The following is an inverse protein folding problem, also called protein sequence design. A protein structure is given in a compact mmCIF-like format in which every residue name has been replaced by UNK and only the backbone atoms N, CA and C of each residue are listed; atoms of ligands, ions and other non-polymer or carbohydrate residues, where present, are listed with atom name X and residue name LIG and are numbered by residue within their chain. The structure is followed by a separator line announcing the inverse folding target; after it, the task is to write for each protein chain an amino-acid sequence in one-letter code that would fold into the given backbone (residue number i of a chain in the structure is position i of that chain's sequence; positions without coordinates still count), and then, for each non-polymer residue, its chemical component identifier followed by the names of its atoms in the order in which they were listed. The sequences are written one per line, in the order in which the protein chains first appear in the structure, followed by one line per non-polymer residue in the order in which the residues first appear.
data_IF_812849956471
#
_entry.id   IF_812849956471
#
_cell.length_a   1.000
_cell.length_b   1.000
_cell.length_c   1.000
_cell.angle_alpha   90.00
_cell.angle_beta   90.00
_cell.angle_gamma   90.00
#
_symmetry.space_group_name_H-M   'P 1'
#
loop_
_entity.id
_entity.type
_entity.pdbx_description
1 polymer ?
#
# COMPACT_ATOMS: atom_id res chain seq x y z
N UNK A 1 -5.49 7.27 25.02
CA UNK A 1 -4.99 7.71 23.69
C UNK A 1 -4.82 5.86 23.46
N UNK A 2 -5.56 6.01 22.24
CA UNK A 2 -6.07 3.97 21.81
C UNK A 2 -5.29 4.33 19.88
N UNK A 3 -4.44 3.29 20.07
CA UNK A 3 -3.31 2.80 18.98
C UNK A 3 -4.80 2.63 18.05
N UNK A 4 -3.63 3.45 16.89
CA UNK A 4 -4.64 2.75 15.66
C UNK A 4 -4.14 1.51 15.02
N UNK A 5 -4.44 0.50 15.34
CA UNK A 5 -4.53 -1.15 14.76
C UNK A 5 -4.71 -0.93 13.78
N UNK A 6 -3.72 -0.63 12.80
CA UNK A 6 -3.50 -1.16 11.16
C UNK A 6 -3.58 -2.76 10.80
N UNK A 7 -5.31 -2.98 10.58
CA UNK A 7 -5.19 -4.68 10.32
C UNK A 7 -4.32 -4.43 8.44
N UNK A 8 -3.68 -4.51 8.51
CA UNK A 8 -3.36 -5.44 7.43
C UNK A 8 -1.87 -6.62 6.96
N UNK A 9 -2.46 -7.18 8.09
CA UNK A 9 -1.96 -8.84 7.94
C UNK A 9 -2.97 -8.96 6.35
N UNK A 10 -2.23 -9.93 5.50
CA UNK A 10 -2.56 -10.64 4.67
C UNK A 10 -4.00 -10.66 4.58
N UNK A 11 -4.55 -10.59 3.57
CA UNK A 11 -6.39 -11.30 3.38
C UNK A 11 -6.76 -10.68 1.80
N UNK A 12 -6.62 -11.32 0.84
CA UNK A 12 -7.14 -11.02 -0.54
C UNK A 12 -8.55 -10.24 -0.45
N UNK A 13 -9.57 -10.32 0.76
CA UNK A 13 -10.83 -10.18 0.89
C UNK A 13 -11.25 -8.43 0.53
N UNK A 14 -10.79 -7.83 -0.48
CA UNK A 14 -11.27 -6.82 -0.64
C UNK A 14 -11.49 -6.29 -2.35
N UNK A 15 -10.94 -7.30 -2.82
CA UNK A 15 -11.25 -7.71 -4.14
C UNK A 15 -12.72 -8.40 -4.66
N UNK A 16 -12.70 -9.83 -3.76
CA UNK A 16 -13.70 -10.08 -3.81
C UNK A 16 -14.98 -9.74 -3.27
N UNK A 17 -15.25 -8.97 -3.04
CA UNK A 17 -16.18 -8.50 -1.39
C UNK A 17 -17.36 -7.52 -2.25
N UNK A 18 -17.40 -6.91 -3.30
CA UNK A 18 -18.56 -5.96 -3.68
C UNK A 18 -19.13 -6.74 -4.98
N UNK A 19 -20.44 -6.49 -5.29
CA UNK A 19 -21.04 -6.46 -6.37
C UNK A 19 -21.59 -5.33 -6.48
N UNK A 20 -21.40 -4.87 -7.78
CA UNK A 20 -21.66 -3.94 -7.99
C UNK A 20 -23.11 -3.76 -9.27
N UNK A 21 -24.27 -2.97 -9.10
CA UNK A 21 -25.64 -2.84 -9.22
C UNK A 21 -26.19 -1.78 -10.06
N UNK A 22 -26.44 -1.44 -11.49
CA UNK A 22 -26.85 -0.25 -11.89
C UNK A 22 -28.56 0.14 -11.11
N UNK A 23 -28.95 0.48 -10.20
CA UNK A 23 -30.17 1.20 -10.37
C UNK A 23 -30.48 2.05 -11.35
N UNK A 24 -31.57 1.47 -12.10
CA UNK A 24 -31.54 2.71 -13.24
C UNK A 24 -32.74 3.78 -12.39
N UNK A 25 -32.92 3.85 -11.68
CA UNK A 25 -33.62 4.94 -10.97
C UNK A 25 -32.55 6.30 -10.05
N UNK A 26 -31.49 5.71 -10.07
CA UNK A 26 -30.44 6.25 -8.92
C UNK A 26 -29.32 6.28 -9.48
N UNK A 27 -28.98 7.71 -10.23
CA UNK A 27 -27.50 7.89 -10.86
C UNK A 27 -26.05 7.80 -10.25
N UNK A 28 -26.40 6.65 -9.09
CA UNK A 28 -25.10 6.83 -7.96
C UNK A 28 -24.73 5.31 -7.69
N UNK A 29 -23.53 4.85 -7.76
CA UNK A 29 -23.30 3.05 -7.65
C UNK A 29 -23.84 2.93 -6.05
N UNK A 30 -24.43 1.47 -6.08
CA UNK A 30 -24.63 0.74 -5.25
C UNK A 30 -23.92 -0.40 -4.48
N UNK A 31 -22.72 -0.05 -3.58
CA UNK A 31 -21.85 -0.74 -3.12
C UNK A 31 -22.55 -1.86 -2.46
N UNK A 32 -22.71 -2.93 -2.42
CA UNK A 32 -23.15 -4.22 -1.62
C UNK A 32 -21.80 -5.02 -0.86
N UNK A 33 -21.18 -4.56 0.10
CA UNK A 33 -20.67 -5.09 1.19
C UNK A 33 -21.12 -6.68 1.58
N UNK A 34 -20.00 -7.76 1.94
CA UNK A 34 -20.86 -8.93 2.42
C UNK A 34 -20.86 -8.65 4.08
N UNK A 35 -21.48 -9.89 4.54
CA UNK A 35 -21.61 -9.78 6.22
C UNK A 35 -20.16 -9.97 6.82
N UNK A 36 -19.19 -9.98 6.74
CA UNK A 36 -17.65 -10.03 6.72
C UNK A 36 -17.44 -8.47 7.27
N UNK A 37 -17.65 -7.93 6.29
CA UNK A 37 -17.15 -6.53 6.11
C UNK A 37 -17.77 -5.52 6.79
N UNK A 38 -19.15 -5.89 6.85
CA UNK A 38 -20.59 -5.73 7.83
C UNK A 38 -19.83 -5.57 9.15
N UNK A 39 -19.73 -6.60 9.34
CA UNK A 39 -19.43 -7.13 11.02
C UNK A 39 -17.92 -6.24 11.22
N UNK A 40 -16.91 -6.10 10.71
CA UNK A 40 -15.87 -5.31 10.75
C UNK A 40 -15.96 -3.99 10.78
N UNK A 41 -17.06 -3.62 10.32
CA UNK A 41 -16.99 -1.98 10.26
C UNK A 41 -18.23 -1.46 11.55
N UNK A 42 -18.70 -2.42 12.22
CA UNK A 42 -19.73 -2.28 13.18
C UNK A 42 -18.73 -2.24 14.76
N UNK A 43 -17.12 -2.65 14.07
CA UNK A 43 -16.15 -2.15 15.69
C UNK A 43 -16.12 -0.54 15.12
N UNK A 44 -15.96 -0.23 17.04
CA UNK A 44 -15.68 0.85 17.21
C UNK A 44 -14.07 1.69 16.56
N UNK A 45 -14.05 2.52 16.16
CA UNK A 45 -12.67 3.37 15.56
C UNK A 45 -12.18 2.75 14.31
N UNK A 46 -12.81 1.78 13.67
CA UNK A 46 -13.21 1.25 12.01
C UNK A 46 -13.23 2.29 10.94
N UNK A 47 -13.09 2.62 10.37
CA UNK A 47 -13.79 3.48 9.38
C UNK A 47 -13.41 3.14 8.12
N UNK A 48 -14.27 2.70 7.29
CA UNK A 48 -14.12 2.44 5.60
C UNK A 48 -13.67 3.70 4.61
N UNK A 49 -12.30 3.53 3.95
CA UNK A 49 -12.40 4.98 3.31
C UNK A 49 -12.30 4.14 1.34
N UNK A 50 -12.62 5.07 0.51
CA UNK A 50 -12.86 4.79 -0.47
C UNK A 50 -11.28 5.64 -1.43
N UNK A 51 -10.04 5.31 -1.58
CA UNK A 51 -9.23 5.51 -2.15
C UNK A 51 -9.08 5.37 -3.37
N UNK A 52 -8.80 6.87 -4.52
CA UNK A 52 -8.38 6.51 -5.67
C UNK A 52 -6.96 6.11 -6.08
N UNK A 53 -6.60 4.46 -5.89
CA UNK A 53 -5.41 4.61 -5.76
C UNK A 53 -5.03 4.40 -6.85
N UNK A 54 -3.33 4.92 -7.02
CA UNK A 54 -2.82 4.58 -8.74
C UNK A 54 -2.16 3.24 -9.12
N UNK A 55 -2.19 2.37 -7.63
CA UNK A 55 -1.65 1.12 -7.67
C UNK A 55 -2.33 0.57 -6.55
N UNK A 56 -2.82 -1.08 -7.08
CA UNK A 56 -3.14 -2.03 -6.25
C UNK A 56 -2.39 -2.23 -5.34
N UNK A 57 -2.17 -3.04 -4.06
CA UNK A 57 -1.37 -3.67 -3.66
C UNK A 57 -0.64 -4.75 -4.15
N UNK A 58 -1.39 -5.60 -5.13
CA UNK A 58 -1.13 -6.50 -5.54
C UNK A 58 -0.51 -6.59 -6.81
N UNK A 59 -0.24 -5.73 -7.79
CA UNK A 59 0.41 -4.87 -8.61
C UNK A 59 1.81 -4.26 -7.82
N UNK A 60 1.57 -4.17 -6.88
CA UNK A 60 3.29 -3.22 -6.03
C UNK A 60 3.84 -4.53 -5.53
N UNK A 61 3.18 -5.49 -5.12
CA UNK A 61 3.76 -6.36 -4.65
C UNK A 61 5.11 -6.82 -5.41
N UNK A 62 5.42 -7.38 -7.26
CA UNK A 62 6.61 -7.51 -7.34
C UNK A 62 7.35 -6.77 -7.52
N UNK A 63 7.26 -5.64 -7.37
CA UNK A 63 7.89 -4.21 -7.45
C UNK A 63 8.83 -4.63 -5.90
N UNK A 64 8.03 -4.84 -4.91
CA UNK A 64 8.30 -5.25 -2.98
C UNK A 64 9.47 -6.46 -3.32
N UNK A 65 9.01 -7.26 -3.86
CA UNK A 65 10.29 -8.76 -4.33
C UNK A 65 11.67 -8.29 -5.00
N UNK A 66 11.07 -7.47 -6.00
CA UNK A 66 12.36 -7.19 -6.45
C UNK A 66 13.03 -6.29 -5.85
N UNK A 67 12.91 -5.36 -5.28
CA UNK A 67 13.77 -4.15 -4.46
C UNK A 67 14.60 -4.76 -3.70
N UNK A 68 13.71 -5.96 -2.84
CA UNK A 68 14.44 -6.85 -1.44
C UNK A 68 15.42 -7.80 -2.42
N UNK A 69 15.31 -8.13 -3.73
CA UNK A 69 16.32 -9.17 -3.89
C UNK A 69 17.63 -8.30 -4.70
N UNK A 70 17.01 -6.94 -4.60
CA UNK A 70 18.03 -6.75 -5.62
C UNK A 70 19.45 -6.06 -4.62
N UNK A 71 20.34 -7.30 -5.80
CA UNK A 71 21.84 -7.21 -5.01
C UNK A 71 22.71 -5.97 -5.28
N UNK A 72 22.33 -5.03 -6.04
CA UNK A 72 23.15 -3.89 -6.54
C UNK A 72 23.57 -3.26 -5.09
N UNK A 73 22.70 -2.84 -4.44
CA UNK A 73 22.97 -1.99 -2.93
C UNK A 73 23.92 -2.92 -2.51
N UNK A 74 23.68 -3.76 -2.07
CA UNK A 74 24.95 -4.58 -1.14
C UNK A 74 25.99 -4.56 -2.31
N UNK A 75 26.22 -4.31 -3.68
CA UNK A 75 28.07 -3.86 -4.06
C UNK A 75 28.49 -2.81 -3.80
N UNK A 76 27.79 -1.61 -3.62
CA UNK A 76 27.70 -0.17 -3.67
C UNK A 76 27.78 -0.29 -1.64
N UNK A 77 27.48 -0.94 -0.79
CA UNK A 77 27.58 -1.12 0.88
C UNK A 77 26.64 -0.20 0.97
N UNK A 78 25.44 -0.32 0.67
CA UNK A 78 23.72 0.02 0.75
C UNK A 78 22.79 -0.76 1.20
N UNK A 79 22.48 -0.61 2.58
CA UNK A 79 20.79 -1.23 3.04
C UNK A 79 19.54 -0.51 3.03
N UNK A 80 19.01 -1.53 2.03
CA UNK A 80 17.61 -0.81 2.39
C UNK A 80 16.56 -2.11 2.88
N UNK A 81 16.10 -1.79 3.66
CA UNK A 81 16.06 -3.05 5.31
C UNK A 81 14.86 -2.78 4.69
N UNK A 82 13.82 -1.85 4.77
CA UNK A 82 12.15 -2.04 4.80
C UNK A 82 11.52 -0.85 3.17
N UNK A 83 10.91 -2.21 2.59
CA UNK A 83 10.41 -1.60 1.46
C UNK A 83 8.14 -1.46 1.93
N UNK A 84 7.66 -0.93 2.15
CA UNK A 84 6.06 -0.83 2.56
C UNK A 84 5.34 -0.27 1.04
N UNK A 85 4.33 -1.13 1.09
CA UNK A 85 3.06 -0.93 0.34
C UNK A 85 2.06 0.76 1.08
N UNK A 86 2.05 1.98 0.30
CA UNK A 86 1.67 3.67 0.90
C UNK A 86 0.26 2.63 0.82
N UNK A 87 -0.67 2.98 1.79
CA UNK A 87 -2.42 2.67 2.17
C UNK A 87 -3.04 3.63 1.36
N UNK A 88 -2.22 4.46 0.56
CA UNK A 88 -3.11 6.02 -0.42
C UNK A 88 -2.65 5.04 -1.81
N UNK A 89 -1.86 3.86 -1.69
CA UNK A 89 -1.61 3.32 -3.03
C UNK A 89 -1.27 4.36 -3.84
N UNK A 90 -0.27 5.17 -3.58
CA UNK A 90 0.10 5.94 -4.53
C UNK A 90 1.76 4.91 -4.83
N UNK A 91 1.97 4.17 -4.33
CA UNK A 91 3.29 3.48 -4.83
C UNK A 91 4.35 2.95 -2.95
N UNK A 92 5.11 3.04 -3.70
CA UNK A 92 6.15 2.29 -2.46
C UNK A 92 6.75 3.32 -1.68
N UNK A 93 7.06 2.96 0.10
CA UNK A 93 8.19 3.67 0.82
C UNK A 93 9.14 2.55 0.89
N UNK A 94 10.33 3.37 0.86
CA UNK A 94 11.57 2.89 0.90
C UNK A 94 11.82 3.17 2.07
N UNK A 95 12.47 2.99 3.30
CA UNK A 95 13.01 3.31 4.82
C UNK A 95 14.67 2.26 4.62
N UNK A 96 15.70 3.64 4.59
CA UNK A 96 17.04 3.31 4.67
C UNK A 96 17.47 4.47 5.64
N UNK A 97 18.54 4.09 6.23
CA UNK A 97 19.75 4.48 6.57
C UNK A 97 20.57 5.64 6.01
N UNK A 98 20.58 5.22 4.74
CA UNK A 98 21.26 6.40 3.12
C UNK A 98 20.40 6.65 2.59
N UNK A 99 18.66 6.91 3.18
CA UNK A 99 18.25 7.25 2.23
C UNK A 99 18.38 8.60 1.40
N UNK A 100 18.94 9.57 1.94
CA UNK A 100 19.41 11.08 1.68
C UNK A 100 20.36 10.80 0.18
N UNK A 101 21.55 10.35 0.51
CA UNK A 101 22.30 9.31 -0.19
C UNK A 101 22.09 8.45 -1.72
N UNK A 102 20.74 8.28 -1.38
CA UNK A 102 20.22 6.96 -2.45
C UNK A 102 19.06 7.29 -2.97
N UNK A 103 18.47 8.67 -2.86
CA UNK A 103 16.78 8.60 -2.88
C UNK A 103 17.05 8.93 -4.42
N UNK A 104 17.43 9.91 -5.11
CA UNK A 104 17.08 9.58 -6.48
C UNK A 104 17.40 8.56 -7.42
N UNK A 105 18.63 7.87 -7.17
CA UNK A 105 18.81 6.51 -7.60
C UNK A 105 17.41 5.78 -7.55
N UNK A 106 17.45 5.36 -6.25
CA UNK A 106 16.63 4.54 -5.95
C UNK A 106 15.03 4.99 -6.82
N UNK A 107 14.75 6.31 -6.71
CA UNK A 107 13.53 7.00 -7.08
C UNK A 107 13.47 6.68 -8.91
N UNK A 108 14.91 7.00 -9.48
CA UNK A 108 15.21 6.26 -11.05
C UNK A 108 14.97 4.98 -11.56
N UNK A 109 15.46 4.07 -10.16
CA UNK A 109 15.67 3.03 -10.62
C UNK A 109 14.52 2.47 -10.84
N UNK A 110 13.71 2.44 -9.99
CA UNK A 110 12.45 1.72 -9.59
C UNK A 110 11.28 2.46 -9.95
N UNK A 111 11.33 3.41 -11.34
CA UNK A 111 10.41 4.42 -11.34
C UNK A 111 9.06 3.07 -12.02
N UNK A 112 8.01 3.18 -12.20
CA UNK A 112 7.11 4.41 -11.41
C UNK A 112 6.39 4.42 -10.04
N UNK A 113 7.01 3.03 -9.31
CA UNK A 113 6.76 2.07 -8.13
C UNK A 113 7.09 3.15 -7.23
N UNK A 114 8.38 3.60 -6.89
CA UNK A 114 8.98 4.38 -5.48
C UNK A 114 8.13 5.69 -5.93
N UNK A 115 7.83 5.82 -4.58
CA UNK A 115 6.99 7.54 -4.22
C UNK A 115 7.54 7.95 -2.97
N UNK A 116 8.04 7.39 -2.42
CA UNK A 116 8.81 7.71 -1.04
C UNK A 116 9.94 7.31 -1.15
N UNK A 117 11.13 8.09 -0.33
CA UNK A 117 12.28 7.49 0.14
C UNK A 117 12.57 8.40 1.65
N UNK A 118 12.62 7.34 2.72
CA UNK A 118 12.64 8.29 4.27
C UNK A 118 13.96 7.89 4.90
N UNK A 119 14.71 8.44 5.97
CA UNK A 119 15.26 7.81 6.56
C UNK A 119 14.82 6.83 7.68
N UNK A 120 15.55 6.27 8.02
CA UNK A 120 15.35 5.00 9.17
C UNK A 120 15.00 4.94 10.61
N UNK A 121 15.07 6.57 10.67
CA UNK A 121 14.50 7.05 12.35
C UNK A 121 13.79 8.55 12.19
N UNK A 122 12.86 8.46 10.99
CA UNK A 122 11.50 9.01 10.63
C UNK A 122 10.46 8.26 10.73
#
# INVERSE_FOLDING_TARGET
MAAAQAYGQGDDSLSEFSQSGADRQRSAPLFYFDAELTRRLKKPGVTLVFIDAKFTRKQLQPAVEQIKADTYWNSKGVAIPDVYVLPDGSGLLLRSPWADKVRQEVMERYKPYVAKVLTQDQ
#
